data_IF_518572477836
#
_entry.id   IF_518572477836
#
_cell.length_a   1.000
_cell.length_b   1.000
_cell.length_c   1.000
_cell.angle_alpha   90.00
_cell.angle_beta   90.00
_cell.angle_gamma   90.00
#
_symmetry.space_group_name_H-M   'P 1'
#
loop_
_entity.id
_entity.type
_entity.pdbx_description
1 polymer ?
#
# COMPACT_ATOMS: atom_id res chain seq x y z
N UNK A 1 -38.99 -51.83 25.18
CA UNK A 1 -38.09 -51.89 23.98
C UNK A 1 -36.40 -52.25 25.06
N UNK A 2 -36.43 -53.19 24.46
CA UNK A 2 -34.93 -54.09 25.83
C UNK A 2 -34.00 -52.85 24.98
N UNK A 3 -33.21 -52.48 26.51
CA UNK A 3 -31.82 -51.20 26.04
C UNK A 3 -30.90 -52.09 25.03
N UNK A 4 -30.23 -51.56 24.12
CA UNK A 4 -28.97 -52.10 23.31
C UNK A 4 -28.12 -52.69 24.46
N UNK A 5 -27.40 -53.79 23.62
CA UNK A 5 -25.93 -54.42 24.72
C UNK A 5 -24.84 -53.47 24.49
N UNK A 6 -24.37 -53.11 25.94
CA UNK A 6 -23.59 -52.36 26.57
C UNK A 6 -22.20 -51.66 25.56
N UNK A 7 -21.87 -53.21 24.77
CA UNK A 7 -20.86 -53.31 23.61
C UNK A 7 -20.89 -52.66 22.65
N UNK A 8 -22.15 -52.76 22.00
CA UNK A 8 -22.68 -52.05 21.13
C UNK A 8 -22.38 -50.59 21.20
N UNK A 9 -22.90 -49.94 22.05
CA UNK A 9 -23.16 -48.83 22.73
C UNK A 9 -21.63 -48.20 22.60
N UNK A 10 -20.64 -49.43 23.08
CA UNK A 10 -19.48 -48.47 23.54
C UNK A 10 -18.88 -48.36 22.15
N UNK A 11 -19.09 -49.04 21.54
CA UNK A 11 -18.52 -49.31 20.11
C UNK A 11 -18.81 -48.27 18.84
N UNK A 12 -20.28 -48.08 19.48
CA UNK A 12 -20.50 -46.70 18.22
C UNK A 12 -20.14 -45.51 19.22
N UNK A 13 -19.95 -45.16 20.15
CA UNK A 13 -19.39 -44.42 20.37
C UNK A 13 -17.94 -43.74 20.45
N UNK A 14 -17.35 -44.68 20.47
CA UNK A 14 -15.92 -44.55 20.22
C UNK A 14 -15.21 -44.66 19.09
N UNK A 15 -15.92 -45.09 17.75
CA UNK A 15 -16.17 -44.95 16.46
C UNK A 15 -16.95 -43.37 16.30
N UNK A 16 -18.03 -42.88 16.69
CA UNK A 16 -18.08 -41.53 16.99
C UNK A 16 -17.16 -40.53 17.26
N UNK A 17 -16.62 -41.11 18.73
CA UNK A 17 -15.32 -40.24 19.27
C UNK A 17 -14.29 -39.95 18.18
N UNK A 18 -13.79 -41.12 17.56
CA UNK A 18 -12.73 -41.25 16.69
C UNK A 18 -13.36 -40.26 15.27
N UNK A 19 -14.28 -40.32 15.24
CA UNK A 19 -14.73 -39.64 13.58
C UNK A 19 -14.61 -38.33 13.80
N UNK A 20 -15.20 -37.40 15.56
CA UNK A 20 -15.08 -36.12 15.73
C UNK A 20 -13.64 -35.82 15.93
N UNK A 21 -12.58 -36.37 16.52
CA UNK A 21 -11.64 -36.16 16.71
C UNK A 21 -10.61 -35.61 15.21
N UNK A 22 -10.72 -36.75 14.86
CA UNK A 22 -9.75 -36.37 13.15
C UNK A 22 -11.01 -35.35 12.66
N UNK A 23 -12.29 -35.22 12.65
CA UNK A 23 -13.08 -33.90 12.05
C UNK A 23 -12.11 -32.76 12.36
N UNK A 24 -11.95 -32.62 13.89
CA UNK A 24 -10.97 -31.18 14.51
C UNK A 24 -9.87 -31.03 14.40
N UNK A 25 -9.16 -32.60 14.30
CA UNK A 25 -7.71 -32.13 13.57
C UNK A 25 -7.81 -31.78 12.32
N UNK A 26 -8.79 -32.39 11.35
CA UNK A 26 -8.89 -31.70 9.82
C UNK A 26 -9.14 -30.50 9.81
N UNK A 27 -9.84 -29.56 10.66
CA UNK A 27 -10.22 -28.54 10.98
C UNK A 27 -8.90 -27.71 10.74
N UNK A 28 -8.63 -28.27 12.38
CA UNK A 28 -7.47 -27.04 12.58
C UNK A 28 -6.16 -27.16 11.79
N UNK A 29 -5.74 -27.92 11.10
CA UNK A 29 -4.66 -28.06 10.01
C UNK A 29 -5.08 -27.55 8.89
N UNK A 30 -6.74 -27.44 8.59
CA UNK A 30 -7.13 -26.99 7.07
C UNK A 30 -7.30 -25.43 7.19
N UNK A 31 -7.74 -24.37 8.63
CA UNK A 31 -7.54 -23.61 9.65
C UNK A 31 -6.17 -22.78 9.40
N UNK A 32 -5.49 -24.00 10.14
CA UNK A 32 -3.67 -23.20 10.12
C UNK A 32 -3.37 -22.81 8.11
N UNK A 33 -3.66 -23.89 7.44
CA UNK A 33 -3.02 -23.50 6.00
C UNK A 33 -3.45 -22.60 5.61
N UNK A 34 -5.29 -22.66 6.13
CA UNK A 34 -5.61 -21.16 4.91
C UNK A 34 -5.36 -19.97 5.21
N UNK A 35 -5.31 -19.62 6.92
CA UNK A 35 -4.57 -18.66 7.31
C UNK A 35 -3.20 -18.06 6.51
N UNK A 36 -2.12 -18.83 6.70
CA UNK A 36 -1.31 -19.24 6.31
C UNK A 36 -1.02 -18.81 4.59
N UNK A 37 -2.07 -19.34 4.07
CA UNK A 37 -2.20 -19.06 2.51
C UNK A 37 -2.62 -17.32 2.00
N UNK A 38 -3.75 -17.16 3.21
CA UNK A 38 -4.55 -15.95 2.73
C UNK A 38 -3.39 -14.69 3.39
N UNK A 39 -2.97 -14.47 4.31
CA UNK A 39 -1.24 -13.58 4.46
C UNK A 39 -0.35 -13.66 3.55
N UNK A 40 0.06 -15.07 2.82
CA UNK A 40 0.97 -14.56 1.68
C UNK A 40 0.61 -14.27 0.96
N UNK A 41 -0.67 -14.27 0.53
CA UNK A 41 -1.67 -13.80 -0.70
C UNK A 41 -1.72 -12.50 -0.69
N UNK A 42 -2.09 -11.64 0.46
CA UNK A 42 -2.28 -10.28 1.27
C UNK A 42 -0.53 -9.96 0.88
N UNK A 43 0.41 -10.90 1.66
CA UNK A 43 1.99 -9.99 1.71
C UNK A 43 2.17 -10.08 -0.05
N UNK A 44 1.90 -10.61 -1.31
CA UNK A 44 1.99 -10.78 -2.38
C UNK A 44 1.36 -9.75 -3.33
N UNK A 45 0.19 -9.70 -2.76
CA UNK A 45 -0.76 -8.36 -3.24
C UNK A 45 -0.19 -6.65 -2.65
N UNK A 46 -0.08 -6.58 -1.79
CA UNK A 46 0.70 -5.29 -1.22
C UNK A 46 2.18 -5.14 -1.42
N UNK A 47 2.65 -6.38 -1.76
CA UNK A 47 4.08 -5.73 -2.20
C UNK A 47 3.92 -5.55 -4.26
N UNK A 48 3.02 -6.37 -4.87
CA UNK A 48 2.60 -5.96 -6.02
C UNK A 48 1.98 -4.22 -6.63
N UNK A 49 1.23 -4.29 -5.51
CA UNK A 49 0.41 -2.92 -5.60
C UNK A 49 1.66 -1.66 -5.22
N UNK A 50 2.46 -2.12 -3.68
CA UNK A 50 3.55 -0.92 -3.86
C UNK A 50 4.15 -0.97 -5.09
N UNK A 51 4.76 -2.20 -5.87
CA UNK A 51 5.57 -2.23 -6.57
C UNK A 51 5.11 -0.94 -8.28
N UNK A 52 3.95 -1.43 -8.16
CA UNK A 52 2.97 -0.70 -9.11
C UNK A 52 3.26 1.06 -8.59
N UNK A 53 2.68 1.34 -7.55
CA UNK A 53 2.79 2.57 -6.94
C UNK A 53 4.13 3.57 -7.50
N UNK A 54 4.83 2.42 -6.87
CA UNK A 54 6.69 3.08 -7.43
C UNK A 54 6.98 3.26 -8.51
N UNK A 55 6.42 2.28 -9.26
CA UNK A 55 6.65 2.62 -10.73
C UNK A 55 5.81 3.83 -11.38
N UNK A 56 4.91 4.00 -11.16
CA UNK A 56 4.20 5.51 -10.98
C UNK A 56 4.85 6.57 -10.81
N UNK A 57 5.62 6.49 -9.48
CA UNK A 57 6.76 7.52 -8.77
C UNK A 57 8.06 7.67 -9.81
N UNK A 58 8.49 6.33 -9.83
CA UNK A 58 9.33 6.87 -10.63
C UNK A 58 9.55 7.19 -12.15
N UNK A 59 8.25 7.29 -12.91
CA UNK A 59 7.78 7.75 -13.97
C UNK A 59 7.31 9.16 -13.94
N UNK A 60 6.98 9.44 -12.82
CA UNK A 60 6.76 11.00 -12.41
C UNK A 60 8.32 11.32 -11.98
N UNK A 61 9.41 11.19 -11.46
CA UNK A 61 10.57 11.61 -11.01
C UNK A 61 11.36 11.45 -12.64
N UNK A 62 11.07 10.66 -13.71
CA UNK A 62 11.80 10.33 -14.62
C UNK A 62 11.55 11.80 -15.72
N UNK A 63 10.07 12.01 -15.32
CA UNK A 63 9.30 13.04 -16.51
C UNK A 63 10.05 14.21 -15.90
N UNK A 64 10.16 14.78 -14.71
CA UNK A 64 10.82 15.62 -14.04
C UNK A 64 12.23 15.96 -14.46
N UNK A 65 13.08 14.86 -14.17
CA UNK A 65 14.33 14.79 -14.68
C UNK A 65 14.54 15.37 -16.38
N UNK A 66 13.86 14.56 -17.10
CA UNK A 66 13.58 15.33 -18.64
C UNK A 66 13.30 16.59 -19.01
N UNK A 67 12.23 17.02 -18.26
CA UNK A 67 11.36 18.44 -18.10
C UNK A 67 12.77 19.31 -17.97
N UNK A 68 13.19 19.54 -16.59
CA UNK A 68 14.30 20.05 -16.45
C UNK A 68 15.83 20.02 -17.25
N UNK A 69 16.32 18.51 -17.68
CA UNK A 69 16.73 18.63 -18.99
C UNK A 69 16.97 19.37 -20.08
N UNK A 70 16.06 19.48 -20.75
CA UNK A 70 14.97 20.50 -21.91
C UNK A 70 15.05 21.37 -21.38
N UNK A 71 14.92 22.12 -20.23
CA UNK A 71 15.02 23.37 -19.89
C UNK A 71 16.29 24.04 -19.78
N UNK A 72 16.90 22.88 -19.01
CA UNK A 72 18.66 22.97 -19.31
C UNK A 72 19.43 24.03 -20.03
N UNK A 73 19.34 23.00 -20.96
CA UNK A 73 19.86 22.96 -22.81
C UNK A 73 19.45 24.22 -23.04
N UNK A 74 18.11 24.99 -22.70
CA UNK A 74 17.63 26.50 -23.09
C UNK A 74 18.19 27.43 -22.66
N UNK A 75 18.63 27.22 -21.54
CA UNK A 75 18.88 28.49 -21.07
C UNK A 75 20.06 29.70 -21.90
N UNK A 76 20.85 28.77 -21.94
CA UNK A 76 22.01 29.59 -22.66
C UNK A 76 21.27 30.16 -24.54
N UNK A 77 20.48 29.91 -24.37
CA UNK A 77 19.37 31.00 -25.46
C UNK A 77 19.35 32.22 -25.62
N UNK A 78 19.76 33.12 -26.60
CA UNK A 78 19.37 34.59 -26.74
C UNK A 78 18.47 34.80 -26.20
N UNK A 79 18.27 35.94 -25.05
CA UNK A 79 16.47 35.48 -24.01
C UNK A 79 15.77 35.90 -25.16
N UNK A 80 15.49 36.55 -26.50
CA UNK A 80 13.89 36.40 -27.04
C UNK A 80 14.00 34.69 -27.75
N UNK A 81 14.72 34.51 -27.92
CA UNK A 81 14.49 33.08 -28.32
C UNK A 81 13.90 31.83 -27.13
N UNK A 82 15.16 32.17 -26.14
CA UNK A 82 14.39 31.51 -24.86
C UNK A 82 12.99 31.39 -24.17
N UNK A 83 12.63 33.03 -24.15
CA UNK A 83 11.38 33.40 -23.92
C UNK A 83 10.40 32.77 -24.86
N UNK A 84 10.86 32.94 -25.83
CA UNK A 84 9.52 32.04 -26.78
C UNK A 84 9.50 31.18 -27.07
N UNK A 85 10.37 30.05 -26.58
CA UNK A 85 10.59 28.74 -26.43
C UNK A 85 9.75 28.34 -25.22
N UNK A 86 10.28 28.44 -23.89
CA UNK A 86 10.22 28.37 -22.51
C UNK A 86 8.09 28.76 -22.16
N UNK A 87 7.80 30.15 -23.29
CA UNK A 87 6.29 30.42 -23.28
C UNK A 87 5.67 29.22 -24.42
N UNK A 88 6.27 28.53 -24.95
CA UNK A 88 5.95 27.93 -26.06
C UNK A 88 5.72 26.13 -25.15
N UNK A 89 6.79 26.07 -24.08
CA UNK A 89 6.80 24.88 -24.04
C UNK A 89 5.86 24.63 -22.73
N UNK A 90 5.62 25.38 -22.00
CA UNK A 90 4.67 25.45 -21.16
C UNK A 90 3.01 25.58 -21.23
N UNK A 91 2.83 25.82 -22.45
CA UNK A 91 1.80 25.66 -23.70
C UNK A 91 1.54 24.09 -23.35
N UNK A 92 2.90 23.27 -23.94
CA UNK A 92 2.14 22.07 -24.71
C UNK A 92 2.26 20.91 -23.38
N UNK A 93 2.93 21.75 -22.21
CA UNK A 93 3.51 20.80 -20.92
C UNK A 93 2.37 21.61 -19.30
N UNK A 94 1.62 20.96 -19.84
CA UNK A 94 0.57 21.50 -18.49
C UNK A 94 1.29 21.00 -17.13
N UNK A 95 1.70 19.90 -17.16
CA UNK A 95 2.62 19.26 -15.72
C UNK A 95 3.28 20.38 -15.23
N UNK A 96 3.97 21.61 -15.84
CA UNK A 96 4.71 22.24 -15.54
C UNK A 96 3.84 23.66 -15.37
N UNK A 97 4.07 24.00 -13.71
CA UNK A 97 3.67 24.59 -13.52
C UNK A 97 3.89 26.25 -13.66
N UNK A 98 5.40 26.56 -13.22
CA UNK A 98 6.44 27.42 -13.76
C UNK A 98 7.76 27.02 -13.76
N UNK A 99 8.21 27.73 -14.42
CA UNK A 99 10.15 27.84 -14.44
C UNK A 99 10.62 29.07 -13.50
N UNK A 100 11.77 29.20 -12.81
CA UNK A 100 12.05 29.83 -12.08
C UNK A 100 13.51 30.08 -12.29
N UNK A 101 14.31 30.77 -12.46
CA UNK A 101 15.46 31.51 -12.30
C UNK A 101 16.73 31.97 -11.40
N UNK A 102 17.53 31.96 -10.56
CA UNK A 102 17.58 32.33 -9.82
C UNK A 102 19.39 32.66 -9.18
N UNK A 103 19.82 34.14 -8.61
CA UNK A 103 21.08 34.07 -8.87
C UNK A 103 21.84 33.28 -8.17
N UNK A 104 23.25 33.34 -7.73
CA UNK A 104 23.68 32.76 -6.64
C UNK A 104 23.50 32.92 -4.91
N UNK A 105 23.29 34.20 -5.08
CA UNK A 105 22.01 34.34 -3.36
C UNK A 105 21.04 34.18 -3.25
N UNK A 106 20.30 33.84 -4.14
CA UNK A 106 18.64 33.41 -4.41
C UNK A 106 17.72 33.91 -4.65
N UNK A 107 18.27 35.29 -5.04
CA UNK A 107 17.40 36.43 -5.60
C UNK A 107 17.06 35.81 -7.10
N UNK A 108 15.37 35.92 -6.94
CA UNK A 108 15.02 35.68 -8.42
C UNK A 108 15.26 36.66 -9.34
N UNK A 109 15.39 35.98 -10.85
CA UNK A 109 16.11 36.24 -12.06
C UNK A 109 14.67 36.63 -13.44
N UNK A 110 14.31 35.25 -13.34
CA UNK A 110 13.28 35.10 -14.59
C UNK A 110 12.16 34.24 -13.65
N UNK A 111 10.78 34.68 -14.08
CA UNK A 111 9.90 33.89 -14.24
C UNK A 111 8.99 33.59 -15.28
N UNK A 112 8.96 32.42 -15.75
CA UNK A 112 7.63 31.98 -16.74
C UNK A 112 6.73 30.83 -16.07
N UNK A 113 5.33 31.11 -16.56
CA UNK A 113 4.26 30.48 -16.11
C UNK A 113 3.65 30.31 -17.41
N UNK A 114 2.65 29.28 -17.02
CA UNK A 114 1.46 29.14 -17.67
C UNK A 114 1.02 30.50 -18.29
N UNK A 115 0.67 30.18 -19.17
CA UNK A 115 -0.59 30.83 -20.25
C UNK A 115 -2.01 31.64 -19.69
N UNK A 116 -2.06 32.93 -19.05
CA UNK A 116 -3.42 32.99 -18.43
C UNK A 116 -3.17 32.80 -16.71
N UNK A 117 -1.84 32.51 -16.65
CA UNK A 117 -1.53 32.54 -15.30
C UNK A 117 -0.37 34.14 -14.82
N UNK A 118 -0.77 34.94 -13.84
CA UNK A 118 -0.40 35.90 -13.59
C UNK A 118 0.65 35.70 -12.14
N UNK A 119 2.24 35.88 -12.68
CA UNK A 119 2.73 35.82 -10.97
C UNK A 119 2.18 36.97 -10.42
N UNK A 120 2.68 36.91 -9.14
CA UNK A 120 2.15 38.35 -8.06
C UNK A 120 3.56 39.01 -8.23
N UNK A 121 3.42 40.25 -8.50
CA UNK A 121 4.96 40.88 -8.31
C UNK A 121 5.28 41.21 -6.65
N UNK A 122 4.42 41.31 -6.02
CA UNK A 122 4.97 41.44 -4.59
C UNK A 122 6.00 39.96 -4.02
N UNK A 123 5.28 39.30 -4.33
CA UNK A 123 6.05 37.80 -4.19
C UNK A 123 7.05 37.48 -4.46
N UNK A 124 7.46 37.82 -6.08
CA UNK A 124 8.29 37.73 -6.99
C UNK A 124 9.67 38.31 -6.76
N UNK A 125 9.78 39.36 -5.73
CA UNK A 125 10.54 40.24 -5.15
C UNK A 125 10.91 39.97 -4.56
N UNK A 126 10.51 38.83 -3.54
CA UNK A 126 11.08 38.11 -2.17
C UNK A 126 11.04 37.01 -2.69
N UNK A 127 10.81 36.32 -3.44
CA UNK A 127 10.56 34.44 -3.83
C UNK A 127 12.51 34.54 -3.28
N UNK A 128 12.59 33.55 -2.64
CA UNK A 128 13.42 32.48 -2.90
C UNK A 128 13.10 31.11 -2.23
N UNK A 129 14.30 30.17 -2.70
CA UNK A 129 14.36 28.88 -2.20
C UNK A 129 15.61 28.51 -1.33
N UNK A 130 15.55 27.10 -0.80
CA UNK A 130 15.91 26.48 0.35
C UNK A 130 18.04 26.69 -0.15
N UNK A 131 18.05 27.90 -0.43
CA UNK A 131 19.55 28.23 -0.86
C UNK A 131 20.91 27.06 -0.42
N UNK A 132 20.27 27.19 1.27
CA UNK A 132 21.18 26.45 2.04
C UNK A 132 21.08 24.95 1.85
N UNK A 133 19.92 24.08 1.52
CA UNK A 133 20.01 22.77 0.94
C UNK A 133 20.69 22.70 0.05
N UNK A 134 20.03 23.51 -1.09
CA UNK A 134 20.68 23.50 -2.75
C UNK A 134 22.43 23.68 -2.83
N UNK A 135 23.08 24.42 -1.85
CA UNK A 135 24.41 24.31 -1.97
C UNK A 135 24.69 23.16 -1.05
N UNK A 136 24.75 22.80 0.14
CA UNK A 136 25.04 21.84 0.66
C UNK A 136 24.95 20.57 0.03
N UNK A 137 24.03 20.32 -0.97
CA UNK A 137 24.13 19.03 -1.90
C UNK A 137 24.36 18.90 -3.16
N UNK A 138 24.77 20.20 -3.55
CA UNK A 138 26.38 20.46 -4.60
C UNK A 138 25.41 20.90 -6.23
N UNK A 139 24.30 19.58 -6.18
CA UNK A 139 24.23 19.58 -7.58
C UNK A 139 22.55 19.96 -7.95
N UNK A 140 21.64 20.10 -6.72
CA UNK A 140 19.91 20.44 -6.46
C UNK A 140 19.76 19.36 -6.03
N UNK A 141 17.94 19.41 -5.79
CA UNK A 141 17.01 18.47 -5.09
C UNK A 141 15.94 19.08 -5.49
N UNK A 142 15.28 18.35 -5.28
CA UNK A 142 13.76 17.50 -5.30
C UNK A 142 12.88 18.05 -3.72
N UNK A 143 12.46 19.23 -4.06
CA UNK A 143 11.41 19.10 -2.86
C UNK A 143 10.09 18.10 -2.43
N UNK A 144 9.61 18.42 -1.27
CA UNK A 144 8.84 17.79 -0.81
C UNK A 144 7.11 19.15 -1.42
N UNK A 145 6.58 18.02 -1.32
CA UNK A 145 4.57 18.55 -2.07
C UNK A 145 4.25 20.04 -1.57
N UNK A 146 4.09 21.15 -2.14
CA UNK A 146 4.03 22.28 -1.28
C UNK A 146 2.88 22.82 -2.36
N UNK A 147 2.18 23.51 -1.90
CA UNK A 147 1.27 24.81 -2.35
C UNK A 147 2.24 25.75 -3.17
N UNK A 148 2.17 26.19 -4.29
CA UNK A 148 2.90 27.02 -5.30
C UNK A 148 1.97 28.38 -5.30
N UNK A 149 2.67 29.48 -4.45
CA UNK A 149 1.89 30.45 -4.06
C UNK A 149 1.96 31.64 -5.21
N UNK A 150 3.36 31.88 -5.98
CA UNK A 150 3.56 32.52 -6.96
C UNK A 150 2.10 33.08 -7.75
N UNK A 151 1.27 32.66 -7.76
CA UNK A 151 0.36 32.95 -8.70
C UNK A 151 -0.77 33.91 -7.92
N UNK A 152 -1.42 34.78 -9.05
CA UNK A 152 -2.59 35.53 -8.57
C UNK A 152 -4.03 34.32 -8.52
N UNK A 153 -4.40 34.21 -7.54
CA UNK A 153 -5.91 33.37 -7.48
C UNK A 153 -5.82 32.26 -7.79
N UNK A 154 -4.79 31.35 -8.20
CA UNK A 154 -4.29 30.22 -8.60
C UNK A 154 -3.09 29.44 -7.53
N UNK A 155 -3.27 28.22 -6.66
CA UNK A 155 -2.48 27.32 -6.01
C UNK A 155 -2.45 26.37 -6.23
N UNK A 156 -1.48 25.95 -6.95
CA UNK A 156 -1.20 24.67 -7.95
C UNK A 156 -0.25 24.09 -6.61
N UNK A 157 -0.58 22.40 -6.27
CA UNK A 157 0.35 21.79 -6.00
C UNK A 157 1.35 21.25 -6.39
N UNK A 158 2.37 21.04 -6.33
CA UNK A 158 3.66 21.34 -7.27
C UNK A 158 4.60 20.44 -6.48
N UNK A 159 6.14 19.84 -6.64
CA UNK A 159 6.75 18.94 -6.65
C UNK A 159 8.34 19.98 -7.43
N UNK A 160 8.87 21.05 -6.39
CA UNK A 160 10.10 21.91 -7.41
C UNK A 160 11.34 21.15 -7.50
N UNK A 161 11.65 21.00 -9.17
CA UNK A 161 12.75 20.18 -9.22
C UNK A 161 14.04 21.53 -9.42
N UNK A 162 15.03 21.45 -8.69
CA UNK A 162 16.06 22.80 -8.42
C UNK A 162 17.10 21.76 -8.83
N UNK A 163 17.77 22.89 -9.66
CA UNK A 163 19.11 22.46 -10.04
C UNK A 163 20.33 23.87 -10.33
N UNK A 164 21.66 23.19 -9.98
CA UNK A 164 22.70 24.22 -10.37
C UNK A 164 22.57 24.42 -12.10
N UNK A 165 22.48 25.29 -12.50
CA UNK A 165 23.70 25.75 -13.83
C UNK A 165 24.61 26.47 -13.92
N UNK A 166 25.61 25.95 -14.11
CA UNK A 166 26.92 26.57 -14.05
C UNK A 166 27.17 27.68 -14.76
N UNK A 167 27.75 28.83 -14.29
CA UNK A 167 28.30 29.99 -15.41
C UNK A 167 29.72 30.24 -15.33
N UNK A 168 29.88 30.75 -16.85
CA UNK A 168 31.70 30.71 -17.01
C UNK A 168 32.05 31.84 -16.18
N UNK A 169 32.76 31.29 -15.58
CA UNK A 169 33.69 32.44 -14.31
C UNK A 169 33.20 32.31 -12.55
N UNK A 170 32.62 30.85 -12.58
CA UNK A 170 32.60 29.93 -11.14
C UNK A 170 31.55 30.23 -10.51
N UNK A 171 30.51 31.28 -11.23
CA UNK A 171 29.06 31.41 -10.07
C UNK A 171 28.26 30.16 -10.73
N UNK A 172 27.01 30.51 -9.86
CA UNK A 172 26.30 29.38 -10.58
C UNK A 172 24.83 30.21 -10.13
N UNK A 173 24.22 29.90 -11.62
CA UNK A 173 22.89 30.21 -10.93
C UNK A 173 22.28 28.96 -10.73
N UNK A 174 20.40 29.02 -10.20
CA UNK A 174 19.72 28.45 -10.24
C UNK A 174 18.35 28.18 -10.91
N UNK A 175 18.10 26.79 -11.27
CA UNK A 175 17.12 26.57 -11.82
C UNK A 175 15.92 26.11 -10.92
N UNK A 176 14.70 26.46 -10.81
CA UNK A 176 13.81 25.53 -10.34
C UNK A 176 12.75 25.68 -11.23
N UNK A 177 12.15 23.89 -11.42
CA UNK A 177 11.19 23.36 -12.41
C UNK A 177 10.11 23.43 -11.39
N UNK A 178 8.86 23.91 -11.44
CA UNK A 178 7.91 23.30 -10.08
C UNK A 178 6.67 22.73 -11.07
N UNK A 179 6.76 21.21 -10.98
CA UNK A 179 5.48 19.92 -11.75
C UNK A 179 4.29 20.05 -10.86
N UNK A 180 3.64 19.98 -11.74
CA UNK A 180 2.03 19.52 -10.64
C UNK A 180 2.18 18.20 -10.32
N UNK A 181 1.70 18.07 -9.00
CA UNK A 181 1.44 16.78 -7.98
C UNK A 181 0.35 16.35 -8.23
N UNK A 182 -0.66 17.09 -8.76
CA UNK A 182 -1.85 16.64 -8.97
C UNK A 182 -2.21 15.27 -9.41
N UNK A 183 -1.80 15.34 -10.48
CA UNK A 183 -2.31 13.38 -10.96
C UNK A 183 -1.31 12.29 -10.22
N UNK A 184 -0.08 12.51 -9.79
CA UNK A 184 0.75 11.63 -9.02
C UNK A 184 0.13 11.63 -7.37
N UNK A 185 -0.61 12.30 -7.04
CA UNK A 185 -1.61 12.27 -5.64
C UNK A 185 -3.12 11.66 -5.98
N UNK A 186 -3.40 11.80 -7.14
CA UNK A 186 -4.49 10.82 -7.66
C UNK A 186 -4.43 9.88 -8.09
N UNK A 187 -3.28 9.49 -8.48
CA UNK A 187 -2.60 7.83 -8.51
C UNK A 187 -2.32 7.00 -7.34
N UNK A 188 -2.31 7.79 -6.74
CA UNK A 188 -2.09 7.11 -4.91
C UNK A 188 -2.98 6.83 -4.09
N UNK A 189 -4.15 8.14 -4.57
CA UNK A 189 -5.23 7.95 -3.62
C UNK A 189 -5.95 7.37 -4.30
N UNK A 190 -5.79 6.74 -5.60
CA UNK A 190 -6.55 5.54 -6.19
C UNK A 190 -6.28 4.15 -5.95
N UNK A 191 -4.80 4.07 -5.58
CA UNK A 191 -4.76 2.84 -4.85
C UNK A 191 -5.45 2.55 -3.50
N UNK A 192 -6.08 1.10 -3.77
CA UNK A 192 -6.49 0.52 -2.41
C UNK A 192 -5.89 -1.33 -2.52
N UNK A 193 -4.91 -1.06 -1.36
CA UNK A 193 -4.24 -2.56 -0.69
C UNK A 193 -5.70 -3.34 0.35
N UNK A 194 -6.51 -4.55 0.01
CA UNK A 194 -7.48 -4.69 0.46
C UNK A 194 -8.95 -4.41 0.37
N UNK A 195 -9.56 -3.85 1.43
CA UNK A 195 -10.74 -3.17 1.79
C UNK A 195 -10.53 -1.33 2.56
N UNK A 196 -9.43 -1.70 3.02
CA UNK A 196 -9.16 0.17 3.89
C UNK A 196 -7.46 0.38 3.94
N UNK A 197 -6.69 -0.60 3.17
CA UNK A 197 -5.37 -0.20 2.71
C UNK A 197 -5.31 0.86 1.93
N UNK A 198 -3.67 1.48 1.91
CA UNK A 198 -3.43 2.79 1.30
C UNK A 198 -2.09 2.57 1.14
N UNK A 199 -1.38 3.34 -0.07
CA UNK A 199 -0.17 3.28 0.13
C UNK A 199 0.46 5.30 0.58
N UNK A 200 1.54 5.43 0.93
CA UNK A 200 1.95 7.12 0.31
C UNK A 200 3.01 6.67 0.49
N UNK A 201 3.63 8.13 0.47
CA UNK A 201 5.33 8.53 -0.34
C UNK A 201 5.70 9.05 1.82
N UNK A 202 7.19 8.23 2.10
CA UNK A 202 8.04 8.92 2.71
C UNK A 202 9.49 9.75 1.95
N UNK A 203 10.35 9.93 2.71
CA UNK A 203 11.04 10.59 2.62
C UNK A 203 12.55 9.23 3.61
N UNK A 204 14.01 9.03 3.30
CA UNK A 204 15.08 8.38 3.61
C UNK A 204 15.06 8.56 5.48
N UNK A 205 14.51 9.57 5.63
CA UNK A 205 14.07 10.19 7.02
C UNK A 205 13.28 9.71 8.09
N UNK A 206 12.12 8.90 6.80
CA UNK A 206 10.51 8.95 7.56
C UNK A 206 10.16 10.47 7.74
N UNK A 207 10.06 11.31 7.19
CA UNK A 207 9.26 11.94 6.86
C UNK A 207 8.27 11.90 5.68
N UNK A 208 6.79 12.40 6.06
CA UNK A 208 5.87 11.95 5.36
C UNK A 208 5.82 13.15 3.63
N UNK A 209 5.81 12.70 2.68
CA UNK A 209 5.90 13.44 1.97
C UNK A 209 4.70 13.58 1.09
N UNK A 210 3.93 12.37 1.47
CA UNK A 210 2.19 12.56 0.95
C UNK A 210 1.28 11.08 1.41
N UNK A 211 0.36 11.77 1.74
CA UNK A 211 -0.29 10.81 2.27
C UNK A 211 -2.55 10.92 1.93
N UNK A 212 -2.39 9.82 1.54
CA UNK A 212 -3.88 10.04 1.00
C UNK A 212 -4.95 10.52 2.34
N UNK A 213 -4.67 10.08 3.34
CA UNK A 213 -5.51 10.80 4.75
C UNK A 213 -4.78 11.69 5.49
N UNK A 214 -4.40 12.61 4.97
CA UNK A 214 -3.14 13.57 5.49
C UNK A 214 -3.85 14.89 6.64
N UNK A 215 -5.31 14.85 6.28
CA UNK A 215 -5.51 15.24 7.59
C UNK A 215 -6.22 15.01 8.61
N UNK A 216 -6.19 14.00 8.66
CA UNK A 216 -6.24 12.85 9.98
C UNK A 216 -4.61 12.57 10.77
N UNK A 217 -3.70 12.68 9.97
CA UNK A 217 -2.43 13.04 10.71
C UNK A 217 -2.14 14.08 11.44
N UNK A 218 -2.79 15.46 10.45
CA UNK A 218 -2.52 17.05 11.12
C UNK A 218 -3.41 16.43 11.83
N UNK A 219 -4.84 16.01 12.02
CA UNK A 219 -5.39 16.52 13.58
C UNK A 219 -5.05 14.98 14.27
N UNK A 220 -3.67 14.67 14.31
CA UNK A 220 -3.18 13.63 15.42
C UNK A 220 -4.24 12.46 15.47
N UNK A 221 -5.29 11.89 14.77
CA UNK A 221 -6.46 11.12 14.88
C UNK A 221 -5.71 10.15 14.14
N UNK A 222 -4.66 9.71 13.57
CA UNK A 222 -3.69 8.72 12.71
C UNK A 222 -2.56 9.13 12.89
N UNK A 223 -1.57 8.00 13.41
CA UNK A 223 -0.30 7.95 13.29
C UNK A 223 0.75 7.24 12.72
N UNK A 224 1.52 7.24 11.65
CA UNK A 224 2.37 6.26 11.04
C UNK A 224 3.44 5.98 11.60
N UNK A 225 3.70 4.64 11.56
CA UNK A 225 5.31 3.89 11.88
C UNK A 225 6.08 4.34 11.03
N UNK A 226 6.05 5.59 10.40
CA UNK A 226 7.52 6.12 9.20
C UNK A 226 8.82 5.74 9.54
N UNK A 227 9.17 6.43 10.91
CA UNK A 227 10.37 6.65 11.48
C UNK A 227 11.19 5.45 11.11
N UNK A 228 10.09 4.62 11.82
CA UNK A 228 10.75 3.40 12.01
C UNK A 228 10.83 2.17 10.45
N UNK A 229 10.23 2.35 9.86
CA UNK A 229 10.03 1.84 8.48
C UNK A 229 11.02 2.72 7.52
N UNK A 230 11.35 3.82 7.85
CA UNK A 230 12.03 4.40 7.06
C UNK A 230 13.78 3.60 7.70
N UNK A 231 13.87 2.84 8.51
CA UNK A 231 15.07 2.02 8.78
C UNK A 231 15.26 0.67 8.14
N UNK A 232 13.99 0.39 7.48
CA UNK A 232 13.62 -0.97 6.96
C UNK A 232 14.28 -1.11 5.46
N UNK A 233 14.91 -2.58 4.99
CA UNK A 233 14.94 -2.26 3.59
C UNK A 233 13.63 -1.84 2.88
N UNK A 234 13.73 -2.50 1.23
CA UNK A 234 12.96 -2.60 0.67
C UNK A 234 12.60 -4.26 0.90
N UNK A 235 10.97 -4.32 1.35
CA UNK A 235 10.62 -5.66 1.51
C UNK A 235 9.18 -5.33 2.23
N UNK A 236 8.29 -6.70 2.29
CA UNK A 236 7.26 -6.58 2.74
C UNK A 236 7.45 -7.66 4.42
N UNK A 237 6.97 -6.71 5.55
CA UNK A 237 7.17 -6.59 6.90
C UNK A 237 5.41 -7.21 7.45
N UNK A 238 5.59 -8.11 8.01
CA UNK A 238 4.25 -8.40 8.97
C UNK A 238 4.53 -8.10 10.45
N UNK A 239 3.44 -7.20 10.79
CA UNK A 239 3.66 -7.27 12.24
C UNK A 239 2.04 -7.06 12.92
N UNK A 240 1.99 -8.05 13.40
CA UNK A 240 0.59 -8.64 14.29
C UNK A 240 -0.39 -9.09 13.21
N UNK A 241 -1.31 -7.56 12.80
CA UNK A 241 -2.33 -7.49 12.12
C UNK A 241 -2.20 -6.70 10.71
N UNK A 242 -1.05 -6.12 10.42
CA UNK A 242 -0.61 -5.08 9.43
C UNK A 242 0.49 -5.47 8.67
N UNK A 243 0.25 -5.38 7.51
CA UNK A 243 1.36 -5.87 6.50
C UNK A 243 2.07 -4.21 6.06
N UNK A 244 2.66 -4.29 6.19
CA UNK A 244 3.87 -3.08 5.74
C UNK A 244 4.96 -3.75 4.26
N UNK A 245 4.50 -3.28 3.36
CA UNK A 245 5.44 -2.85 2.43
C UNK A 245 6.02 -2.37 1.78
N UNK A 246 7.27 -1.96 1.90
CA UNK A 246 8.44 -0.57 1.28
C UNK A 246 9.50 -0.73 0.13
N UNK A 247 8.72 0.02 -0.35
CA UNK A 247 9.88 0.30 -1.86
C UNK A 247 10.47 1.94 -2.12
N UNK A 248 11.87 1.42 -2.55
CA UNK A 248 12.40 2.71 -2.49
C UNK A 248 12.12 3.37 -4.38
N UNK A 249 12.27 4.53 -4.36
CA UNK A 249 12.19 4.28 -5.79
C UNK A 249 13.26 5.46 -6.28
N UNK A 250 13.50 4.58 -7.26
CA UNK A 250 14.62 4.76 -7.92
C UNK A 250 15.15 6.54 -8.67
N UNK A 251 16.04 6.84 -8.21
CA UNK A 251 16.26 8.52 -8.39
C UNK A 251 15.84 9.38 -7.69
N UNK A 252 15.63 8.85 -6.66
CA UNK A 252 14.71 10.02 -5.56
C UNK A 252 14.71 9.75 -4.23
N UNK A 253 14.70 10.32 -3.26
CA UNK A 253 14.75 10.07 -2.13
C UNK A 253 13.64 9.74 -1.37
N UNK A 254 12.82 9.30 -2.14
CA UNK A 254 11.56 8.91 -1.84
C UNK A 254 11.20 7.24 -1.74
N UNK A 255 9.96 6.98 -1.02
CA UNK A 255 9.99 5.72 -0.59
C UNK A 255 8.43 5.46 -1.02
N UNK A 256 8.12 4.43 -1.21
CA UNK A 256 6.81 4.28 -1.11
C UNK A 256 6.10 3.50 -0.30
N UNK A 257 5.69 3.25 0.82
CA UNK A 257 4.99 2.48 1.66
C UNK A 257 3.35 1.88 1.57
N UNK A 258 3.31 0.90 1.94
CA UNK A 258 1.95 0.12 1.74
C UNK A 258 1.45 -0.22 2.86
N UNK A 259 0.45 0.07 3.58
CA UNK A 259 -0.23 -0.53 4.60
C UNK A 259 -1.45 -1.78 3.98
N UNK A 260 -1.77 -2.44 4.87
CA UNK A 260 -2.86 -3.58 4.29
C UNK A 260 -3.07 -4.70 6.05
N UNK A 261 -4.60 -4.47 5.78
CA UNK A 261 -5.18 -5.04 7.20
C UNK A 261 -5.10 -6.74 7.04
N UNK A 262 -4.61 -7.80 7.61
CA UNK A 262 -5.00 -8.85 7.52
C UNK A 262 -5.74 -9.25 7.78
N UNK A 263 -6.58 -8.55 9.31
CA UNK A 263 -8.04 -9.11 9.62
C UNK A 263 -9.13 -8.83 8.87
N UNK A 264 -8.70 -7.91 7.95
CA UNK A 264 -10.38 -7.56 7.48
C UNK A 264 -10.35 -8.41 6.41
N UNK A 265 -9.77 -9.54 6.05
CA UNK A 265 -9.46 -10.40 4.55
C UNK A 265 -9.72 -11.53 5.19
N UNK A 266 -9.10 -11.67 6.30
CA UNK A 266 -9.33 -13.19 7.34
C UNK A 266 -10.13 -13.11 8.23
N UNK A 267 -10.96 -12.25 8.35
CA UNK A 267 -12.28 -12.14 9.55
C UNK A 267 -13.49 -12.68 8.93
N UNK A 268 -13.89 -12.20 7.87
CA UNK A 268 -15.18 -12.40 7.28
C UNK A 268 -15.35 -13.83 6.68
N UNK A 269 -14.15 -14.09 5.93
CA UNK A 269 -14.24 -15.43 5.35
C UNK A 269 -13.65 -16.90 6.41
N UNK A 270 -12.89 -16.34 7.21
CA UNK A 270 -12.71 -16.78 8.42
C UNK A 270 -14.10 -17.58 9.34
N UNK A 271 -14.74 -16.62 9.30
CA UNK A 271 -15.93 -16.84 10.23
C UNK A 271 -17.02 -17.44 9.46
N UNK A 272 -16.82 -17.49 8.36
CA UNK A 272 -17.83 -18.31 7.24
C UNK A 272 -17.60 -19.67 7.00
N UNK A 273 -16.13 -19.74 7.11
CA UNK A 273 -15.66 -21.22 7.02
C UNK A 273 -15.59 -21.94 8.24
N UNK A 274 -15.68 -21.58 9.27
CA UNK A 274 -15.82 -22.05 10.87
C UNK A 274 -17.55 -22.22 10.68
N UNK A 275 -18.40 -21.67 10.54
CA UNK A 275 -19.87 -21.52 10.34
C UNK A 275 -19.86 -23.12 9.70
N UNK A 276 -19.82 -22.81 8.71
CA UNK A 276 -19.79 -24.36 7.70
C UNK A 276 -19.24 -25.33 8.39
N UNK A 277 -18.05 -25.41 8.95
CA UNK A 277 -17.58 -26.81 9.63
C UNK A 277 -17.84 -26.79 10.73
N UNK A 278 -18.81 -26.26 11.54
CA UNK A 278 -19.42 -26.60 12.90
C UNK A 278 -20.55 -27.28 12.26
N UNK A 279 -21.29 -26.67 11.23
CA UNK A 279 -22.66 -27.65 10.56
C UNK A 279 -22.19 -28.54 10.20
N UNK A 280 -20.88 -28.99 9.17
CA UNK A 280 -20.47 -30.49 8.89
C UNK A 280 -20.71 -31.11 9.74
N UNK A 281 -19.53 -30.44 10.89
CA UNK A 281 -19.14 -31.57 11.73
C UNK A 281 -20.48 -31.81 12.62
N UNK A 282 -21.56 -30.92 13.16
CA UNK A 282 -22.73 -31.23 13.62
C UNK A 282 -23.65 -32.40 12.42
N UNK A 283 -23.43 -31.74 11.51
CA UNK A 283 -23.93 -33.22 10.43
C UNK A 283 -23.58 -34.60 10.38
N UNK A 284 -22.03 -34.82 10.60
CA UNK A 284 -21.40 -35.98 10.56
C UNK A 284 -21.67 -36.65 11.77
N UNK A 285 -21.69 -35.67 12.56
CA UNK A 285 -22.01 -36.41 14.06
C UNK A 285 -23.47 -37.02 14.09
N UNK A 286 -24.10 -36.35 14.03
CA UNK A 286 -25.50 -36.85 13.92
C UNK A 286 -25.69 -38.10 12.51
N UNK A 287 -24.85 -38.25 11.66
CA UNK A 287 -24.76 -39.24 10.90
C UNK A 287 -23.66 -40.68 11.57
N UNK A 288 -23.09 -40.30 12.37
CA UNK A 288 -22.38 -41.70 12.67
C UNK A 288 -23.48 -42.20 13.66
N UNK A 289 -24.23 -41.05 14.99
CA UNK A 289 -25.10 -41.42 15.84
C UNK A 289 -26.24 -42.36 15.05
N UNK A 290 -26.57 -41.80 13.80
CA UNK A 290 -27.91 -42.75 13.20
C UNK A 290 -27.40 -44.43 12.74
N UNK A 291 -25.98 -44.60 12.51
CA UNK A 291 -25.27 -45.60 11.70
C UNK A 291 -25.11 -46.13 12.76
N UNK A 292 -24.52 -45.41 13.75
CA UNK A 292 -24.23 -46.34 15.30
C UNK A 292 -25.55 -47.22 15.97
N UNK A 293 -26.94 -46.51 15.97
CA UNK A 293 -28.24 -46.96 16.45
C UNK A 293 -28.61 -47.82 14.89
N UNK A 294 -28.89 -47.84 13.72
CA UNK A 294 -28.92 -48.84 12.91
C UNK A 294 -28.02 -49.96 12.97
N UNK A 295 -26.62 -49.95 12.92
CA UNK A 295 -25.55 -51.28 13.36
C UNK A 295 -25.93 -52.29 14.72
N UNK A 296 -26.25 -50.83 15.59
CA UNK A 296 -27.37 -51.81 16.76
C UNK A 296 -28.64 -52.94 16.45
N UNK A 297 -29.41 -52.05 16.11
CA UNK A 297 -30.30 -53.32 15.64
C UNK A 297 -30.35 -54.08 14.89
N UNK A 298 -29.29 -53.63 13.90
CA UNK A 298 -28.97 -55.10 12.93
C UNK A 298 -27.58 -56.03 13.49
N UNK A 299 -27.17 -56.13 14.00
CA UNK A 299 -26.26 -56.90 14.79
C UNK A 299 -26.81 -57.49 16.33
N UNK A 300 -28.29 -56.97 17.01
CA UNK A 300 -28.25 -57.35 18.54
C UNK A 300 -29.47 -58.12 18.05
N UNK A 301 -30.14 -58.36 16.99
CA UNK A 301 -31.43 -59.07 16.74
C UNK A 301 -31.15 -60.75 16.31
N UNK A 302 -29.82 -61.34 15.55
CA UNK A 302 -29.38 -62.30 15.35
C UNK A 302 -28.90 -62.88 16.47
N UNK A 303 -28.08 -61.93 17.44
CA UNK A 303 -27.37 -62.41 18.45
C UNK A 303 -28.35 -62.48 19.51
N UNK A 304 -29.08 -62.02 19.14
CA UNK A 304 -30.42 -62.51 20.73
C UNK A 304 -31.21 -63.84 20.80
N UNK A 305 -31.51 -64.43 18.79
CA UNK A 305 -31.65 -65.25 18.62
C UNK A 305 -31.02 -66.66 18.87
N UNK A 306 -29.87 -66.67 18.71
CA UNK A 306 -28.74 -67.53 18.94
C UNK A 306 -28.76 -67.70 20.63
N UNK A 307 -28.68 -66.48 21.34
CA UNK A 307 -28.81 -66.79 22.77
C UNK A 307 -30.42 -67.39 22.99
N UNK A 308 -31.25 -67.43 22.53
CA UNK A 308 -32.58 -67.95 22.79
C UNK A 308 -32.59 -69.32 22.34
N UNK A 309 -31.54 -69.39 21.22
CA UNK A 309 -32.28 -70.91 20.57
C UNK A 309 -31.33 -71.46 21.38
N UNK A 310 -29.47 -71.08 21.93
CA UNK A 310 -29.20 -72.35 23.08
C UNK A 310 -29.53 -72.34 24.52
N UNK A 311 -30.29 -71.42 25.23
CA UNK A 311 -30.95 -71.66 26.19
C UNK A 311 -32.23 -72.54 26.19
N UNK A 312 -33.03 -72.91 24.89
CA UNK A 312 -33.81 -73.74 24.40
C UNK A 312 -33.12 -75.08 24.63
N UNK A 313 -31.90 -75.59 24.35
CA UNK A 313 -31.06 -76.90 24.63
C UNK A 313 -30.56 -77.12 25.20
N UNK A 314 -30.53 -76.36 26.39
CA UNK A 314 -29.93 -76.84 28.19
C UNK A 314 -31.61 -77.13 28.66
#
# INVERSE_FOLDING_TARGET
MKRPPRTVVLAASLISGVAVAALILCTTLFLRSYRSAVVEGARTNSAQVVSQVAGAVNNYVNTMDSVVGIVLEQLDLEPAMRDAFLNAFLTVRPEVAAITTYDENGGLLDCWAQAGRTPKPDILRNLSFDLATARRLGHGYISTPHVESIFESYYPWVVSVIRAVPEDGGSSRWLSVDLSFKELAATINNVSIGQHGYCYLMDERGNMVYHPQQQLLYAGLKKEEAGRLACLGDGTYVEDTVIYSVQRVPGSPWRVVGVSYIDETVNESFRQMVRITVITAGLVFLAALAAGWVLSRLLSRPLQQLETAMEQFE
#
